data_IF_973626739594
#
_entry.id   IF_973626739594
#
_cell.length_a   1.000
_cell.length_b   1.000
_cell.length_c   1.000
_cell.angle_alpha   90.00
_cell.angle_beta   90.00
_cell.angle_gamma   90.00
#
_symmetry.space_group_name_H-M   'P 1'
#
loop_
_entity.id
_entity.type
_entity.pdbx_description
1 polymer ?
#
# COMPACT_ATOMS: atom_id res chain seq x y z
N UNK A 1 -12.87 -15.77 5.19
CA UNK A 1 -12.85 -14.28 5.43
C UNK A 1 -14.52 -14.41 5.92
N UNK A 2 -14.51 -13.90 7.24
CA UNK A 2 -16.06 -13.34 7.62
C UNK A 2 -16.71 -12.12 6.96
N UNK A 3 -17.45 -12.52 5.79
CA UNK A 3 -18.48 -11.69 5.54
C UNK A 3 -18.66 -10.25 6.34
N UNK A 4 -18.44 -9.06 6.39
CA UNK A 4 -18.62 -8.08 7.20
C UNK A 4 -19.84 -7.43 6.79
N UNK A 5 -21.04 -8.08 8.33
CA UNK A 5 -22.21 -8.22 8.46
C UNK A 5 -22.30 -6.03 8.33
N UNK A 6 -23.60 -6.00 8.05
CA UNK A 6 -24.09 -4.69 8.02
C UNK A 6 -24.49 -4.35 9.31
N UNK A 7 -23.94 -2.96 9.69
CA UNK A 7 -24.40 -2.12 10.53
C UNK A 7 -25.93 -1.53 11.15
N UNK A 8 -26.73 -2.20 11.93
CA UNK A 8 -27.86 -1.88 12.02
C UNK A 8 -28.06 -0.25 12.54
N UNK A 9 -28.56 0.53 12.15
CA UNK A 9 -28.40 2.12 13.01
C UNK A 9 -30.19 2.26 13.67
N UNK A 10 -30.08 2.27 14.54
CA UNK A 10 -31.77 2.46 15.48
C UNK A 10 -31.37 3.79 16.32
N UNK A 11 -32.69 4.75 16.59
CA UNK A 11 -32.75 5.77 17.22
C UNK A 11 -31.97 5.29 18.70
N UNK A 12 -31.31 6.39 19.11
CA UNK A 12 -31.02 6.22 20.94
C UNK A 12 -30.10 5.15 20.77
N UNK A 13 -28.73 4.80 20.05
CA UNK A 13 -28.19 4.41 20.11
C UNK A 13 -26.66 4.95 20.28
N UNK A 14 -25.97 4.68 21.64
CA UNK A 14 -24.70 5.03 21.63
C UNK A 14 -23.53 4.68 20.91
N UNK A 15 -22.76 5.60 19.89
CA UNK A 15 -21.99 5.49 18.88
C UNK A 15 -20.69 5.37 19.12
N UNK A 16 -19.74 4.36 18.61
CA UNK A 16 -18.62 3.86 19.30
C UNK A 16 -17.84 3.65 18.05
N UNK A 17 -16.45 3.79 17.74
CA UNK A 17 -15.17 3.58 16.60
C UNK A 17 -15.95 2.23 15.89
N UNK A 18 -16.16 1.46 16.57
CA UNK A 18 -16.48 0.06 15.88
C UNK A 18 -17.41 -0.29 14.51
N UNK A 19 -18.76 1.14 15.03
CA UNK A 19 -19.73 1.02 14.42
C UNK A 19 -19.27 1.98 13.40
N UNK A 20 -18.70 2.48 13.21
CA UNK A 20 -17.68 3.34 11.95
C UNK A 20 -16.54 2.41 11.07
N UNK A 21 -16.00 1.77 11.82
CA UNK A 21 -15.12 0.46 11.77
C UNK A 21 -15.88 -0.68 10.67
N UNK A 22 -16.85 -0.91 11.19
CA UNK A 22 -17.89 -1.88 10.37
C UNK A 22 -18.56 -1.70 9.53
N UNK A 23 -19.05 -0.55 9.66
CA UNK A 23 -19.77 0.16 8.12
C UNK A 23 -18.50 0.33 7.28
N UNK A 24 -17.68 0.83 6.94
CA UNK A 24 -16.96 1.01 6.29
C UNK A 24 -16.32 -0.04 5.91
N UNK A 25 -15.88 -1.56 6.62
CA UNK A 25 -15.27 -2.48 6.15
C UNK A 25 -16.15 -3.13 5.20
N UNK A 26 -18.09 -3.16 5.59
CA UNK A 26 -19.19 -3.90 5.08
C UNK A 26 -18.92 -3.11 3.59
N UNK A 27 -18.84 -1.78 3.14
CA UNK A 27 -18.92 -1.27 2.43
C UNK A 27 -17.44 -1.62 1.15
N UNK A 28 -16.28 -1.04 1.79
CA UNK A 28 -15.01 -1.93 1.40
C UNK A 28 -15.24 -3.34 0.49
N UNK A 29 -15.56 -4.06 1.55
CA UNK A 29 -16.27 -5.39 0.59
C UNK A 29 -16.76 -5.46 -0.02
N UNK A 30 -18.06 -4.35 -0.67
CA UNK A 30 -18.85 -4.64 -1.25
C UNK A 30 -18.62 -4.34 -2.32
N UNK A 31 -17.25 -3.12 -3.05
CA UNK A 31 -16.62 -2.90 -3.27
C UNK A 31 -15.86 -3.55 -4.01
N UNK A 32 -14.91 -4.04 -3.50
CA UNK A 32 -14.58 -5.28 -4.24
C UNK A 32 -14.95 -6.69 -4.31
N UNK A 33 -16.49 -7.16 -4.28
CA UNK A 33 -17.04 -8.42 -4.26
C UNK A 33 -17.49 -7.75 -6.04
N UNK A 34 -17.61 -6.81 -5.83
CA UNK A 34 -18.07 -5.97 -7.07
C UNK A 34 -17.62 -6.22 -8.50
N UNK A 35 -16.28 -5.43 -7.68
CA UNK A 35 -14.62 -5.50 -8.92
C UNK A 35 -14.85 -6.82 -9.10
N UNK A 36 -14.70 -7.35 -8.52
CA UNK A 36 -14.01 -9.23 -8.48
C UNK A 36 -15.20 -9.86 -9.39
N UNK A 37 -16.35 -9.87 -9.86
CA UNK A 37 -17.25 -10.20 -10.49
C UNK A 37 -17.07 -9.63 -11.79
N UNK A 38 -16.73 -8.13 -12.57
CA UNK A 38 -16.51 -7.41 -13.75
C UNK A 38 -15.07 -8.21 -14.31
N UNK A 39 -14.56 -8.23 -14.21
CA UNK A 39 -12.93 -8.69 -14.68
C UNK A 39 -12.31 -9.70 -13.35
N UNK A 40 -11.84 -10.41 -14.33
CA UNK A 40 -11.13 -11.45 -13.77
C UNK A 40 -9.64 -11.26 -12.92
N UNK A 41 -8.99 -10.25 -13.49
CA UNK A 41 -7.95 -9.43 -13.02
C UNK A 41 -8.11 -7.83 -13.33
N UNK A 42 -8.80 -7.18 -11.86
CA UNK A 42 -8.78 -6.10 -11.47
C UNK A 42 -7.39 -5.09 -11.07
N UNK A 43 -6.78 -5.67 -10.51
CA UNK A 43 -5.09 -5.20 -9.96
C UNK A 43 -4.08 -5.28 -11.20
N UNK A 44 -3.26 -4.07 -10.98
CA UNK A 44 -2.18 -3.71 -11.98
C UNK A 44 -1.88 -2.16 -11.53
N UNK A 45 -0.99 -1.89 -12.21
CA UNK A 45 -0.54 -0.69 -11.94
C UNK A 45 -1.28 0.30 -13.04
N UNK A 46 -1.76 1.39 -12.74
CA UNK A 46 -2.08 2.12 -13.68
C UNK A 46 -1.31 3.59 -14.12
N UNK A 47 -0.64 3.95 -13.52
CA UNK A 47 1.08 4.64 -13.87
C UNK A 47 2.13 3.95 -12.92
N UNK A 48 3.40 3.59 -13.08
CA UNK A 48 4.37 3.54 -12.52
C UNK A 48 5.60 4.15 -13.68
N UNK A 49 6.43 5.06 -12.25
CA UNK A 49 7.47 5.83 -12.81
C UNK A 49 8.67 5.45 -11.75
N UNK A 50 9.79 4.77 -11.57
CA UNK A 50 10.98 4.37 -11.19
C UNK A 50 11.80 6.07 -10.77
N UNK A 51 12.55 5.79 -10.25
CA UNK A 51 13.28 6.72 -9.59
C UNK A 51 15.08 6.81 -10.16
N UNK A 52 15.15 6.99 -11.29
CA UNK A 52 16.30 6.44 -12.37
C UNK A 52 17.79 7.10 -11.07
N UNK A 53 17.40 8.03 -10.71
CA UNK A 53 18.72 8.54 -9.51
C UNK A 53 19.54 7.50 -9.09
N UNK A 54 18.30 7.06 -8.34
CA UNK A 54 18.45 5.64 -7.42
C UNK A 54 19.17 4.36 -7.82
N UNK A 55 18.33 4.66 -9.06
CA UNK A 55 18.99 3.22 -9.36
C UNK A 55 20.65 3.61 -10.03
N UNK A 56 20.64 4.46 -10.42
CA UNK A 56 22.52 4.59 -10.52
C UNK A 56 23.59 4.60 -9.38
N UNK A 57 22.80 4.57 -7.50
CA UNK A 57 23.29 4.44 -6.74
C UNK A 57 23.11 2.60 -6.03
N UNK A 58 22.13 2.25 -7.25
CA UNK A 58 22.30 0.60 -6.49
C UNK A 58 20.66 0.63 -5.89
N UNK A 59 19.68 1.61 -5.51
CA UNK A 59 18.84 1.06 -5.20
C UNK A 59 17.66 1.44 -5.71
N UNK A 60 16.62 0.61 -5.79
CA UNK A 60 15.19 0.63 -6.44
C UNK A 60 14.20 1.68 -5.56
N UNK A 61 13.49 2.86 -6.17
CA UNK A 61 12.91 3.53 -5.48
C UNK A 61 11.76 3.65 -6.54
N UNK A 62 10.48 4.31 -5.84
CA UNK A 62 9.30 4.84 -6.61
C UNK A 62 9.06 6.55 -6.70
N UNK A 63 9.33 7.12 -8.24
CA UNK A 63 8.86 8.07 -7.99
C UNK A 63 7.45 8.52 -7.73
N UNK A 64 6.33 7.65 -8.27
CA UNK A 64 5.14 7.90 -8.51
C UNK A 64 4.37 6.69 -8.83
N UNK A 65 3.72 5.66 -7.95
CA UNK A 65 3.14 5.08 -9.15
C UNK A 65 1.57 5.35 -8.45
N UNK A 66 0.64 4.69 -8.99
CA UNK A 66 -0.43 4.00 -8.65
C UNK A 66 -1.09 2.96 -9.13
N UNK A 67 -2.40 2.50 -8.34
CA UNK A 67 -2.77 1.05 -9.01
C UNK A 67 -3.71 0.46 -7.95
N UNK A 68 -3.69 -1.10 -7.89
CA UNK A 68 -4.51 -1.72 -7.15
C UNK A 68 -3.99 -3.00 -7.05
N UNK A 69 -3.80 -3.34 -5.84
CA UNK A 69 -2.79 -4.52 -5.46
C UNK A 69 -3.97 -5.42 -5.33
N UNK A 70 -3.50 -7.45 -5.40
CA UNK A 70 -4.57 -7.98 -5.81
C UNK A 70 -5.48 -8.44 -4.71
N UNK A 71 -5.29 -7.82 -3.32
CA UNK A 71 -6.66 -7.70 -2.34
C UNK A 71 -7.49 -6.86 -2.72
N UNK A 72 -7.48 -5.83 -3.81
CA UNK A 72 -8.61 -4.60 -4.09
C UNK A 72 -8.33 -3.91 -3.50
N UNK A 73 -6.81 -3.72 -2.55
CA UNK A 73 -6.58 -2.25 -2.19
C UNK A 73 -5.69 -1.14 -3.26
N UNK A 74 -6.78 -0.10 -3.14
CA UNK A 74 -6.21 0.95 -3.91
C UNK A 74 -4.62 1.67 -3.42
N UNK A 75 -3.75 2.32 -4.26
CA UNK A 75 -2.37 2.40 -3.62
C UNK A 75 -2.22 3.75 -4.47
N UNK A 76 -1.94 5.09 -3.82
CA UNK A 76 -1.23 6.25 -4.58
C UNK A 76 0.13 6.32 -4.10
N UNK A 77 1.25 6.33 -4.51
CA UNK A 77 2.29 6.59 -4.02
C UNK A 77 3.01 8.16 -4.96
N UNK A 78 3.89 8.82 -4.18
CA UNK A 78 4.31 10.03 -4.53
C UNK A 78 5.71 10.08 -3.59
N UNK A 79 7.14 9.90 -3.91
CA UNK A 79 7.89 9.70 -3.48
C UNK A 79 8.15 10.72 -2.07
N UNK A 80 7.53 12.08 -2.56
CA UNK A 80 7.87 13.24 -1.68
C UNK A 80 7.25 13.09 -0.33
N UNK A 81 6.02 12.25 -0.02
CA UNK A 81 4.78 12.46 0.91
C UNK A 81 4.73 10.72 1.63
N UNK A 82 4.41 10.20 0.56
CA UNK A 82 4.25 8.60 1.29
C UNK A 82 4.89 7.38 0.60
N UNK A 83 6.01 7.46 0.22
CA UNK A 83 6.85 6.57 -0.95
C UNK A 83 7.75 5.36 0.12
N UNK A 84 7.46 4.17 0.13
CA UNK A 84 8.42 2.84 0.54
C UNK A 84 9.64 3.55 0.42
N UNK A 85 10.81 2.90 1.95
CA UNK A 85 11.72 3.33 1.56
C UNK A 85 12.40 2.63 0.25
N UNK A 86 13.38 3.66 -0.01
CA UNK A 86 14.36 2.58 -1.41
C UNK A 86 14.85 1.33 -0.77
N UNK A 87 14.76 0.38 -1.55
CA UNK A 87 15.20 -1.28 -1.80
C UNK A 87 16.45 -1.34 -2.41
N UNK A 88 17.68 -1.38 -0.84
CA UNK A 88 19.36 -1.50 -1.84
C UNK A 88 19.08 -2.69 -2.28
N UNK A 89 19.78 -2.86 -3.57
CA UNK A 89 20.31 -4.18 -4.33
C UNK A 89 21.85 -4.66 -3.84
N UNK A 90 21.52 -6.09 -3.51
CA UNK A 90 22.66 -6.11 -3.45
C UNK A 90 23.61 -6.76 -4.35
N UNK A 91 24.95 -6.43 -4.06
CA UNK A 91 26.31 -6.80 -5.23
C UNK A 91 25.73 -7.99 -6.05
N UNK A 92 25.70 -8.69 -5.44
CA UNK A 92 25.86 -9.92 -6.22
C UNK A 92 24.21 -10.70 -7.05
N UNK A 93 23.21 -9.97 -6.67
CA UNK A 93 21.74 -10.06 -6.96
C UNK A 93 21.92 -10.02 -8.55
N UNK A 94 21.34 -11.21 -9.42
CA UNK A 94 21.13 -11.48 -10.73
C UNK A 94 19.99 -11.93 -10.72
N UNK A 95 18.70 -11.48 -11.75
CA UNK A 95 17.64 -12.21 -12.54
C UNK A 95 16.68 -12.70 -11.19
N UNK A 96 16.31 -11.19 -10.44
CA UNK A 96 15.60 -11.47 -9.54
C UNK A 96 14.36 -10.00 -9.58
N UNK A 97 13.28 -10.45 -9.40
CA UNK A 97 12.07 -9.46 -9.05
C UNK A 97 11.99 -8.58 -8.43
N UNK A 98 11.69 -7.32 -8.77
CA UNK A 98 11.23 -6.25 -7.40
C UNK A 98 9.95 -6.13 -7.05
N UNK A 99 9.41 -6.38 -6.57
CA UNK A 99 7.55 -5.72 -5.71
C UNK A 99 7.67 -5.24 -4.66
N UNK A 100 6.25 -4.57 -4.96
CA UNK A 100 5.52 -3.02 -4.35
C UNK A 100 4.17 -4.26 -3.23
N UNK A 101 4.82 -4.62 -2.20
CA UNK A 101 4.25 -5.51 -1.06
C UNK A 101 3.35 -4.65 0.50
N UNK A 102 2.38 -5.33 0.52
CA UNK A 102 1.45 -4.69 1.51
C UNK A 102 0.92 -5.65 2.65
N UNK A 103 1.21 -6.11 3.94
CA UNK A 103 0.81 -6.94 4.88
C UNK A 103 -0.53 -7.50 4.51
N UNK A 104 -0.96 -8.29 4.68
CA UNK A 104 -2.25 -8.97 4.29
C UNK A 104 -3.26 -8.84 5.22
N UNK A 105 -4.49 -8.37 4.78
CA UNK A 105 -5.50 -8.16 6.36
C UNK A 105 -5.69 -9.39 6.85
N UNK A 106 -5.55 -9.65 8.34
CA UNK A 106 -5.99 -10.68 9.04
C UNK A 106 -7.10 -10.35 10.16
N UNK A 107 -8.21 -11.48 10.34
CA UNK A 107 -8.83 -10.73 11.60
C UNK A 107 -8.35 -11.30 12.77
N UNK A 108 -8.40 -10.37 13.62
CA UNK A 108 -7.46 -10.55 15.11
C UNK A 108 -6.19 -9.91 15.51
N UNK A 109 -6.00 -9.19 14.27
CA UNK A 109 -4.58 -8.49 14.59
C UNK A 109 -4.88 -7.09 14.14
N UNK A 110 -3.84 -6.62 15.13
CA UNK A 110 -3.94 -5.14 14.76
C UNK A 110 -3.66 -4.47 13.19
N UNK A 111 -4.52 -3.45 12.65
CA UNK A 111 -4.71 -2.79 11.45
C UNK A 111 -3.48 -1.90 11.31
N UNK A 112 -3.88 -0.81 12.18
CA UNK A 112 -2.90 0.26 12.64
C UNK A 112 -1.60 0.29 13.66
N UNK A 113 -0.55 0.59 13.09
CA UNK A 113 0.71 1.22 14.32
C UNK A 113 0.55 2.41 14.44
N UNK A 114 1.09 3.06 15.85
CA UNK A 114 0.95 4.53 15.85
C UNK A 114 2.31 4.94 15.88
N UNK A 115 3.40 4.09 15.75
CA UNK A 115 4.61 4.06 15.73
C UNK A 115 5.55 3.36 15.10
N UNK A 116 6.26 3.74 14.17
CA UNK A 116 6.93 2.83 12.59
C UNK A 116 7.50 1.53 14.00
N UNK A 117 7.55 0.41 13.41
CA UNK A 117 7.53 -1.04 14.30
C UNK A 117 7.86 -2.07 13.09
N UNK A 118 9.15 -2.26 12.79
CA UNK A 118 9.74 -2.84 11.61
C UNK A 118 8.96 -4.67 11.57
N UNK A 119 8.89 -5.02 12.87
CA UNK A 119 8.53 -6.24 13.30
C UNK A 119 7.05 -6.44 12.65
N UNK A 120 6.15 -5.14 12.88
CA UNK A 120 4.89 -5.20 12.90
C UNK A 120 4.30 -5.45 11.37
N UNK A 121 3.37 -6.20 11.19
CA UNK A 121 2.43 -6.62 9.92
C UNK A 121 1.24 -5.48 9.57
N UNK A 122 1.07 -4.16 10.71
CA UNK A 122 0.12 -3.79 10.80
C UNK A 122 0.08 -2.98 9.02
N UNK A 123 -1.24 -3.31 8.53
CA UNK A 123 -1.66 -2.22 6.83
C UNK A 123 -1.12 -0.62 7.43
N UNK A 124 -1.23 -0.13 8.16
CA UNK A 124 -1.02 1.08 8.16
C UNK A 124 -0.24 1.83 9.29
N UNK A 125 -0.04 2.95 8.99
CA UNK A 125 0.57 4.01 10.36
C UNK A 125 0.24 5.24 10.10
N UNK A 126 -0.17 5.70 11.50
CA UNK A 126 -1.01 7.22 11.76
C UNK A 126 -0.13 7.70 11.58
N UNK A 127 -0.45 9.14 11.02
CA UNK A 127 -0.15 10.71 11.02
C UNK A 127 -1.38 11.71 11.32
N UNK A 128 -0.83 12.90 11.54
CA UNK A 128 -1.97 13.60 12.11
C UNK A 128 -1.50 14.68 10.68
N UNK A 129 -3.08 15.46 10.52
CA UNK A 129 -2.91 16.65 9.81
C UNK A 129 -4.15 17.43 10.00
N UNK A 130 -3.75 18.46 10.29
CA UNK A 130 -4.84 19.54 10.36
C UNK A 130 -5.75 19.45 9.25
N UNK A 131 -7.21 19.54 9.32
CA UNK A 131 -8.51 19.82 8.13
C UNK A 131 -9.32 20.50 8.40
N UNK A 132 -9.30 21.37 7.62
CA UNK A 132 -10.50 22.61 7.43
C UNK A 132 -12.05 21.82 7.21
N UNK A 133 -12.92 22.33 8.20
CA UNK A 133 -14.40 22.19 7.53
C UNK A 133 -14.85 23.06 6.49
N UNK A 134 -14.88 21.57 5.67
CA UNK A 134 -15.51 22.19 4.27
C UNK A 134 -17.00 23.00 3.91
N UNK A 135 -17.71 22.99 5.58
CA UNK A 135 -19.35 23.42 5.13
C UNK A 135 -18.85 24.96 5.98
N UNK A 136 -18.36 24.74 7.00
CA UNK A 136 -17.88 25.96 8.05
C UNK A 136 -16.55 26.39 8.32
N UNK A 137 -16.30 27.35 7.52
CA UNK A 137 -14.77 28.14 7.69
C UNK A 137 -14.55 28.62 8.72
N UNK A 138 -15.60 28.93 9.58
CA UNK A 138 -15.49 29.72 10.77
C UNK A 138 -15.18 28.81 11.94
N UNK A 139 -15.53 27.32 11.59
CA UNK A 139 -14.82 26.76 12.86
C UNK A 139 -13.88 26.58 13.13
N UNK A 140 -12.85 26.41 12.32
CA UNK A 140 -11.59 26.43 12.10
C UNK A 140 -11.06 25.27 11.76
N UNK A 141 -9.21 24.85 12.22
CA UNK A 141 -9.24 23.39 11.67
C UNK A 141 -9.36 22.77 12.75
N UNK A 142 -9.24 21.24 12.58
CA UNK A 142 -9.15 20.27 13.69
C UNK A 142 -8.12 19.18 12.94
N UNK A 143 -7.28 18.94 13.85
CA UNK A 143 -6.27 17.55 13.90
C UNK A 143 -6.72 16.41 13.48
N UNK A 144 -7.03 15.85 12.63
CA UNK A 144 -7.67 14.32 12.35
C UNK A 144 -6.27 13.43 12.25
N UNK A 145 -6.28 12.40 12.62
CA UNK A 145 -5.72 11.39 12.29
C UNK A 145 -5.64 10.38 11.19
N UNK A 146 -5.22 9.95 10.40
CA UNK A 146 -5.02 9.17 9.39
C UNK A 146 -4.22 8.09 9.16
N UNK A 147 -4.49 6.90 8.45
CA UNK A 147 -3.45 6.10 7.96
C UNK A 147 -3.12 6.07 6.95
N UNK A 148 -2.06 6.02 6.93
CA UNK A 148 -1.03 6.18 5.52
C UNK A 148 -0.86 4.04 5.52
N UNK A 149 -0.86 3.44 4.37
CA UNK A 149 -0.02 2.65 3.67
C UNK A 149 0.67 2.31 4.00
N UNK A 150 1.63 0.98 4.68
CA UNK A 150 3.05 0.89 4.92
C UNK A 150 3.49 -0.09 3.67
N UNK A 151 3.20 0.53 2.38
CA UNK A 151 4.16 -0.07 0.76
C UNK A 151 5.62 -0.41 1.48
N UNK A 152 6.12 -1.57 0.97
CA UNK A 152 7.19 -1.77 1.30
C UNK A 152 7.64 -2.36 -0.20
N UNK A 153 9.54 -1.74 -0.54
CA UNK A 153 9.99 -2.55 -1.82
C UNK A 153 10.57 -3.59 -1.17
N UNK A 154 10.31 -5.01 -2.05
CA UNK A 154 11.30 -6.08 -1.51
C UNK A 154 11.49 -6.94 -2.50
N UNK A 155 12.42 -8.17 -2.50
CA UNK A 155 12.67 -8.96 -3.73
C UNK A 155 11.37 -10.47 -3.68
N UNK A 156 10.97 -10.90 -4.55
CA UNK A 156 9.95 -11.19 -4.36
C UNK A 156 10.21 -12.66 -3.98
N UNK A 157 11.61 -13.12 -3.81
CA UNK A 157 12.28 -14.29 -2.60
C UNK A 157 11.55 -14.10 -1.78
N UNK A 158 11.63 -13.26 -0.91
CA UNK A 158 11.82 -12.89 0.41
C UNK A 158 9.90 -12.37 0.39
N UNK A 159 9.00 -12.62 -0.07
CA UNK A 159 7.75 -13.04 -0.17
C UNK A 159 7.21 -14.04 0.85
N UNK A 160 6.65 -13.79 2.18
CA UNK A 160 5.76 -14.56 2.54
C UNK A 160 4.36 -14.73 2.50
N UNK A 161 3.36 -15.71 2.89
CA UNK A 161 1.72 -15.75 2.46
C UNK A 161 1.19 -14.60 3.55
N UNK A 162 2.23 -13.81 4.46
CA UNK A 162 1.55 -11.76 5.01
C UNK A 162 1.60 -11.34 4.16
N UNK A 163 2.10 -11.08 3.05
CA UNK A 163 1.88 -10.41 1.90
C UNK A 163 1.12 -10.42 0.70
N UNK A 164 0.22 -9.42 0.35
CA UNK A 164 -0.34 -9.26 -1.29
C UNK A 164 1.15 -8.45 -1.69
N UNK A 165 1.25 -8.55 -3.04
CA UNK A 165 2.57 -7.85 -3.62
C UNK A 165 2.47 -7.49 -5.30
N UNK A 166 2.87 -6.93 -5.69
CA UNK A 166 2.40 -6.44 -7.13
C UNK A 166 4.20 -6.51 -7.97
N UNK A 167 4.16 -6.97 -9.20
CA UNK A 167 5.97 -6.64 -9.49
C UNK A 167 6.02 -5.37 -10.00
N UNK A 168 7.39 -4.74 -9.57
CA UNK A 168 7.12 -3.40 -10.53
C UNK A 168 8.68 -3.07 -11.02
N UNK A 169 9.87 -4.46 -10.87
CA UNK A 169 10.83 -4.18 -12.00
C UNK A 169 11.49 -5.77 -11.84
N UNK A 170 12.06 -6.10 -13.22
CA UNK A 170 13.19 -7.48 -12.96
C UNK A 170 14.50 -6.95 -13.10
N UNK A 171 15.11 -6.90 -12.01
CA UNK A 171 16.65 -6.70 -12.16
C UNK A 171 17.60 -7.93 -12.91
N UNK A 172 18.14 -7.79 -13.88
CA UNK A 172 19.03 -8.72 -14.34
C UNK A 172 20.21 -8.56 -13.39
N UNK A 173 20.96 -7.81 -13.11
CA UNK A 173 22.06 -7.49 -12.63
C UNK A 173 22.39 -5.89 -11.50
N UNK A 174 23.27 -6.10 -10.81
CA UNK A 174 23.90 -4.88 -10.08
C UNK A 174 25.49 -4.98 -10.67
N UNK A 175 25.79 -3.88 -11.61
CA UNK A 175 27.24 -3.55 -11.94
C UNK A 175 27.75 -3.45 -10.90
N UNK A 176 29.49 -3.28 -11.14
CA UNK A 176 30.51 -2.98 -10.22
C UNK A 176 30.53 -1.36 -9.75
N UNK A 177 29.85 -0.31 -11.15
CA UNK A 177 29.42 1.03 -10.54
C UNK A 177 28.50 1.47 -10.00
N UNK A 178 27.45 0.20 -9.31
CA UNK A 178 26.16 0.26 -8.51
C UNK A 178 24.71 0.69 -9.64
N UNK A 179 25.08 0.64 -10.82
CA UNK A 179 24.00 0.81 -11.46
C UNK A 179 23.52 -0.13 -11.49
N UNK A 180 21.85 -0.26 -11.28
CA UNK A 180 20.90 -1.67 -11.39
C UNK A 180 20.75 -1.81 -12.67
N UNK A 181 20.44 -2.45 -13.22
CA UNK A 181 20.25 -2.93 -14.81
C UNK A 181 19.05 -3.92 -15.01
N UNK A 182 18.09 -2.83 -15.34
CA UNK A 182 16.43 -3.49 -15.15
C UNK A 182 16.09 -4.68 -16.70
N UNK A 183 15.04 -5.27 -16.84
CA UNK A 183 15.26 -5.91 -17.75
C UNK A 183 13.97 -5.09 -18.75
N UNK A 184 14.12 -4.70 -19.75
CA UNK A 184 13.05 -3.86 -20.29
C UNK A 184 12.47 -4.70 -21.25
N UNK A 185 12.20 -5.93 -21.32
CA UNK A 185 11.08 -6.92 -21.44
C UNK A 185 10.01 -7.00 -20.80
N UNK A 186 10.43 -6.94 -19.26
CA UNK A 186 9.65 -7.14 -18.26
C UNK A 186 8.94 -5.71 -18.29
N UNK A 187 7.63 -7.01 -18.17
CA UNK A 187 5.53 -5.65 -18.31
C UNK A 187 5.50 -5.48 -16.86
N UNK A 188 5.15 -4.51 -15.84
CA UNK A 188 4.70 -4.77 -14.88
C UNK A 188 3.09 -5.08 -15.09
N UNK A 189 2.54 -5.77 -14.19
CA UNK A 189 1.24 -5.88 -13.99
C UNK A 189 0.04 -5.12 -14.35
#
# INVERSE_FOLDING_TARGET
MTKAEKVVWTEGMFLRPHHFQRTESYLLNHVREWGALQRSYLWGFLDLELDEAMLRQGCIALSYCSGLLPDGTFFQVRSDRNGPAPLKIPDNLTNEKVVLALPVRRGGREEVIFSEEQSSLARFITFEQEVEDDNAMSVGEATVQFGRLRLTLMLEKDLTAEWTAIGVAYVTEKRNDNHVRLDNSYIPP
#
